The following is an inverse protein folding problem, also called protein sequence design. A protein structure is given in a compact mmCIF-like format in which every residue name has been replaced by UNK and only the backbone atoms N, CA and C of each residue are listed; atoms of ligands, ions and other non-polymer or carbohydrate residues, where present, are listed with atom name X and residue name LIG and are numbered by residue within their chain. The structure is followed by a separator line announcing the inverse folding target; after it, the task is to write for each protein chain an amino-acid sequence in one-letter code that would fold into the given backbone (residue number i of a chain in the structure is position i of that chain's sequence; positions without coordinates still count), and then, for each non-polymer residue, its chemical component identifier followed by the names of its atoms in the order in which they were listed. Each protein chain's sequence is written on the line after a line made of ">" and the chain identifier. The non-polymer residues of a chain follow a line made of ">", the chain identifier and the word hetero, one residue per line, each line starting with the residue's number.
data_IF_628368320072
#
_entry.id   IF_628368320072
#
_cell.length_a   1.000
_cell.length_b   1.000
_cell.length_c   1.000
_cell.angle_alpha   90.00
_cell.angle_beta   90.00
_cell.angle_gamma   90.00
#
_symmetry.space_group_name_H-M   'P 1'
#
loop_
_entity.id
_entity.type
_entity.pdbx_description
1 polymer ?
#
# COMPACT_ATOMS: atom_id res chain seq x y z
N UNK A 1 13.43 -4.87 -10.41
CA UNK A 1 12.08 -4.24 -9.96
C UNK A 1 12.66 -2.97 -9.06
N UNK A 2 12.18 -1.68 -8.82
CA UNK A 2 12.06 -0.98 -8.54
C UNK A 2 11.45 -0.70 -7.02
N UNK A 3 11.97 -0.35 -5.86
CA UNK A 3 11.25 -0.06 -5.05
C UNK A 3 10.50 1.23 -4.65
N UNK A 4 9.63 0.85 -3.54
CA UNK A 4 8.45 2.35 -3.33
C UNK A 4 8.26 1.96 -1.76
N UNK A 5 8.57 3.40 -1.30
CA UNK A 5 7.60 3.63 0.02
C UNK A 5 5.95 4.00 -0.06
N UNK A 6 5.34 3.36 0.10
CA UNK A 6 3.66 4.40 -0.06
C UNK A 6 3.41 4.05 1.40
N UNK A 7 2.82 5.41 2.16
CA UNK A 7 1.76 6.08 3.04
C UNK A 7 0.73 6.12 2.33
N UNK A 8 -0.42 5.26 3.24
CA UNK A 8 -1.61 5.31 3.03
C UNK A 8 -2.59 6.09 3.68
N UNK A 9 -3.43 6.44 4.11
CA UNK A 9 -4.12 7.72 4.52
C UNK A 9 -5.70 7.12 4.39
N UNK A 10 -6.50 6.79 4.99
CA UNK A 10 -7.55 6.65 5.14
C UNK A 10 -8.69 7.74 5.03
N UNK A 11 -9.42 8.24 3.85
CA UNK A 11 -10.22 9.22 4.35
C UNK A 11 -11.81 8.64 3.94
N UNK A 12 -12.21 7.69 4.70
CA UNK A 12 -14.00 7.07 4.39
C UNK A 12 -13.98 8.10 6.20
N UNK A 13 -15.47 8.43 5.70
CA UNK A 13 -15.75 9.28 6.73
C UNK A 13 -16.06 8.60 7.87
N UNK A 14 -16.09 8.93 9.50
CA UNK A 14 -16.12 8.47 10.23
C UNK A 14 -17.75 8.38 10.82
N UNK A 15 -18.92 8.54 9.43
CA UNK A 15 -20.40 8.00 10.01
C UNK A 15 -20.35 6.48 10.35
N UNK A 16 -21.79 6.76 10.48
CA UNK A 16 -22.20 5.12 10.70
C UNK A 16 -22.24 4.40 9.08
N UNK A 17 -22.09 5.12 7.87
CA UNK A 17 -22.57 4.46 6.80
C UNK A 17 -20.88 4.18 6.53
N UNK A 18 -20.10 5.16 6.65
CA UNK A 18 -18.92 5.23 6.26
C UNK A 18 -17.78 3.64 6.86
N UNK A 19 -18.67 3.38 8.76
CA UNK A 19 -18.12 2.68 9.10
C UNK A 19 -18.70 1.02 8.40
N UNK A 20 -19.91 1.01 8.05
CA UNK A 20 -20.29 0.07 7.24
C UNK A 20 -19.61 -0.51 5.88
N UNK A 21 -19.81 0.69 5.42
CA UNK A 21 -18.37 0.29 4.45
C UNK A 21 -17.17 0.02 4.25
N UNK A 22 -16.69 0.20 5.22
CA UNK A 22 -15.08 0.13 6.00
C UNK A 22 -15.04 -1.57 5.62
N UNK A 23 -16.36 -1.45 6.73
CA UNK A 23 -16.41 -2.89 7.25
C UNK A 23 -16.63 -4.14 5.93
N UNK A 24 -17.51 -3.46 4.79
CA UNK A 24 -17.57 -4.04 3.73
C UNK A 24 -16.31 -4.22 2.62
N UNK A 25 -15.70 -3.46 2.81
CA UNK A 25 -14.54 -3.60 1.96
C UNK A 25 -13.25 -4.21 2.56
N UNK A 26 -12.95 -4.12 3.67
CA UNK A 26 -11.92 -4.86 4.81
C UNK A 26 -11.51 -5.93 4.06
N UNK A 27 -13.16 -7.02 4.49
CA UNK A 27 -11.91 -8.71 3.50
C UNK A 27 -11.76 -8.47 2.26
N UNK A 28 -12.22 -8.15 1.59
CA UNK A 28 -11.95 -7.56 0.22
C UNK A 28 -10.42 -6.90 -0.04
N UNK A 29 -9.89 -6.07 0.63
CA UNK A 29 -8.81 -5.45 0.92
C UNK A 29 -7.65 -6.34 1.40
N UNK A 30 -8.02 -7.38 2.77
CA UNK A 30 -7.70 -7.83 2.92
C UNK A 30 -6.90 -8.93 1.56
N UNK A 31 -7.78 -9.73 0.87
CA UNK A 31 -7.50 -10.47 -0.32
C UNK A 31 -6.72 -10.05 -1.20
N UNK A 32 -6.87 -8.85 -1.83
CA UNK A 32 -5.97 -8.47 -2.59
C UNK A 32 -4.63 -8.09 -2.26
N UNK A 33 -4.40 -7.10 -0.91
CA UNK A 33 -3.36 -7.26 -0.44
C UNK A 33 -2.52 -8.51 0.07
N UNK A 34 -2.99 -9.52 -0.03
CA UNK A 34 -2.91 -11.16 0.11
C UNK A 34 -2.05 -11.36 -0.87
N UNK A 35 -2.80 -11.24 -2.27
CA UNK A 35 -1.99 -11.91 -3.46
C UNK A 35 -1.35 -10.89 -4.04
N UNK A 36 -1.15 -9.64 -3.47
CA UNK A 36 0.05 -9.16 -4.24
C UNK A 36 0.87 -9.00 -3.51
N UNK A 37 1.15 -9.59 -1.89
CA UNK A 37 2.43 -10.28 -1.22
C UNK A 37 2.53 -11.64 -1.78
N UNK A 38 1.49 -12.67 -2.43
CA UNK A 38 2.23 -13.59 -2.92
C UNK A 38 2.91 -13.53 -4.18
N UNK A 39 2.41 -12.41 -5.40
CA UNK A 39 3.13 -11.30 -6.40
C UNK A 39 4.37 -11.19 -6.02
N UNK A 40 5.03 -10.96 -4.14
CA UNK A 40 6.10 -9.85 -4.47
C UNK A 40 6.09 -8.21 -4.62
N UNK A 41 4.87 -7.92 -4.94
CA UNK A 41 4.21 -6.51 -4.97
C UNK A 41 4.44 -6.29 -3.59
N UNK A 42 4.00 -6.44 -3.07
CA UNK A 42 3.80 -6.04 -1.34
C UNK A 42 4.35 -6.64 -0.60
N UNK A 43 5.74 -6.03 -0.36
CA UNK A 43 6.83 -6.78 0.65
C UNK A 43 6.77 -6.90 2.10
N UNK A 44 6.34 -5.29 2.64
CA UNK A 44 6.13 -5.57 3.73
C UNK A 44 5.17 -4.27 4.42
N UNK A 45 4.22 -4.43 5.14
CA UNK A 45 3.55 -3.58 5.67
C UNK A 45 4.00 -3.21 7.09
N UNK A 46 3.38 -1.75 7.48
CA UNK A 46 3.48 -1.51 8.84
C UNK A 46 2.12 -0.17 9.12
N UNK A 47 1.76 -0.58 10.33
CA UNK A 47 0.86 0.47 10.91
C UNK A 47 1.46 1.86 11.83
N UNK A 48 1.30 2.84 11.45
CA UNK A 48 1.54 4.12 11.95
C UNK A 48 0.56 4.20 13.71
N UNK A 49 1.21 4.31 14.11
CA UNK A 49 0.88 4.39 15.91
C UNK A 49 0.26 5.43 15.84
N UNK A 50 -0.98 5.65 16.33
CA UNK A 50 -1.81 6.46 16.81
C UNK A 50 -3.38 7.48 15.88
N UNK A 51 -2.44 6.31 14.32
CA UNK A 51 -3.44 7.00 13.22
C UNK A 51 -3.74 5.38 12.59
N UNK A 52 -4.81 6.11 11.37
CA UNK A 52 -5.50 4.87 11.05
C UNK A 52 -4.77 4.40 9.67
N UNK A 53 -3.44 5.31 9.27
CA UNK A 53 -2.37 4.96 8.51
C UNK A 53 -1.74 4.05 8.56
N UNK A 54 -1.47 3.52 7.26
CA UNK A 54 -0.25 2.73 6.60
C UNK A 54 0.95 3.22 6.17
N UNK A 55 2.51 2.24 6.36
CA UNK A 55 3.34 2.61 5.52
C UNK A 55 3.38 0.78 4.82
N UNK A 56 3.78 0.93 3.52
CA UNK A 56 3.84 0.05 2.91
C UNK A 56 4.85 0.06 1.92
N UNK A 57 5.91 -1.01 1.99
CA UNK A 57 7.50 -1.23 0.72
C UNK A 57 6.62 -1.68 -0.15
N UNK A 58 6.88 -1.30 -1.55
CA UNK A 58 6.22 -1.80 -2.51
C UNK A 58 7.40 -2.53 -3.79
N UNK A 59 7.50 -2.91 -4.45
CA UNK A 59 8.56 -3.30 -5.51
C UNK A 59 7.22 -3.62 -6.94
N UNK A 60 7.81 -2.66 -7.71
CA UNK A 60 6.92 -2.66 -9.44
C UNK A 60 7.91 -2.55 -10.59
N UNK A 61 7.73 -2.62 -11.69
CA UNK A 61 8.86 -2.38 -12.65
C UNK A 61 8.81 -0.67 -12.77
N UNK A 62 8.13 -0.39 -12.54
CA UNK A 62 7.70 1.32 -12.95
C UNK A 62 6.66 1.85 -11.99
N UNK A 63 6.68 3.23 -12.21
CA UNK A 63 5.63 3.82 -11.66
C UNK A 63 3.96 3.80 -12.16
N UNK A 64 3.59 3.14 -13.46
CA UNK A 64 2.73 2.97 -14.14
C UNK A 64 2.23 1.47 -13.30
N UNK A 65 3.00 0.45 -13.15
CA UNK A 65 2.78 -0.84 -12.57
C UNK A 65 2.77 -0.67 -11.07
N UNK A 66 3.32 -0.29 -10.47
CA UNK A 66 2.51 0.68 -9.07
C UNK A 66 1.55 1.63 -8.98
N UNK A 67 1.61 2.36 -9.75
CA UNK A 67 -0.41 2.70 -9.91
C UNK A 67 -1.32 1.73 -9.79
N UNK A 68 -0.98 0.80 -11.26
CA UNK A 68 -2.29 -0.33 -11.43
C UNK A 68 -2.19 -0.99 -10.23
N UNK A 69 -1.08 -1.75 -9.30
CA UNK A 69 -1.63 -2.37 -8.02
C UNK A 69 -1.95 -1.65 -6.78
N UNK A 70 -2.10 -0.53 -6.79
CA UNK A 70 -2.72 0.55 -5.73
C UNK A 70 -4.15 0.31 -5.97
N UNK A 71 -4.09 1.14 -7.44
CA UNK A 71 -5.52 1.49 -7.82
C UNK A 71 -6.44 -0.10 -7.96
N UNK A 72 -5.77 -1.53 -7.87
CA UNK A 72 -6.79 -2.69 -7.86
C UNK A 72 -7.27 -2.72 -6.22
N UNK A 73 -6.59 -1.78 -5.32
CA UNK A 73 -7.35 -2.02 -4.25
C UNK A 73 -8.77 -1.42 -3.59
N UNK A 74 -9.64 -2.68 -3.37
CA UNK A 74 -10.80 -1.93 -2.75
C UNK A 74 -11.34 -0.44 -2.24
N UNK A 75 -10.08 -0.04 -1.12
CA UNK A 75 -10.43 0.99 -0.51
C UNK A 75 -9.37 2.31 -1.41
N UNK A 76 -9.08 2.00 -2.80
CA UNK A 76 -8.48 2.92 -3.43
C UNK A 76 -8.99 4.36 -3.52
N UNK A 77 -10.73 4.43 -3.55
CA UNK A 77 -11.16 5.73 -3.93
C UNK A 77 -11.36 6.48 -2.54
N UNK A 78 -10.69 5.51 -1.54
CA UNK A 78 -11.24 6.46 -0.46
C UNK A 78 -9.56 6.61 0.56
N UNK A 79 -8.47 6.52 0.04
CA UNK A 79 -7.23 6.74 0.20
C UNK A 79 -6.80 7.68 -0.54
N UNK A 80 -6.08 8.85 0.87
CA UNK A 80 -5.05 9.55 0.46
C UNK A 80 -3.47 9.17 0.29
N UNK A 81 -2.74 8.99 -0.49
CA UNK A 81 -1.23 8.26 -1.16
C UNK A 81 -0.40 8.99 -1.21
N UNK A 82 0.55 8.46 -0.76
CA UNK A 82 2.11 9.25 -0.82
C UNK A 82 2.86 8.00 -1.32
N UNK A 83 3.52 8.61 -2.31
CA UNK A 83 4.67 7.64 -3.17
C UNK A 83 6.22 8.02 -2.85
N UNK A 84 6.97 7.58 -2.62
CA UNK A 84 8.29 7.45 -2.57
C UNK A 84 9.00 6.80 -3.39
N UNK A 85 9.68 7.50 -4.71
CA UNK A 85 10.90 6.59 -5.50
C UNK A 85 11.89 6.31 -4.74
N UNK A 86 12.76 4.52 -4.19
CA UNK A 86 13.48 4.64 -3.36
C UNK A 86 14.90 3.82 -4.23
N UNK A 87 16.06 4.40 -3.84
CA UNK A 87 17.13 4.16 -4.46
C UNK A 87 18.15 3.34 -3.55
N UNK A 88 18.71 2.15 -4.48
CA UNK A 88 19.78 1.22 -3.80
C UNK A 88 20.71 2.23 -2.67
N UNK A 89 20.57 2.16 -1.59
CA UNK A 89 22.07 2.61 -0.77
C UNK A 89 22.87 2.13 -1.01
N UNK A 90 24.34 2.66 -1.12
CA UNK A 90 25.64 2.01 -1.47
C UNK A 90 26.26 0.86 -0.72
N UNK A 91 25.61 1.09 0.98
CA UNK A 91 25.38 -0.12 1.65
C UNK A 91 24.80 -1.31 1.61
N UNK A 92 24.07 -1.27 1.32
CA UNK A 92 22.87 -2.83 0.56
C UNK A 92 23.20 -3.19 -0.46
N UNK A 93 24.45 -2.82 -0.90
CA UNK A 93 25.20 -3.17 -2.32
C UNK A 93 26.11 -3.98 -1.67
N UNK A 94 25.94 -5.50 -1.96
CA UNK A 94 26.51 -6.73 -2.15
C UNK A 94 28.23 -6.17 -2.31
N UNK A 95 29.11 -6.40 -1.95
CA UNK A 95 30.48 -6.22 -2.43
C UNK A 95 30.14 -7.89 -3.51
N UNK A 96 30.82 -7.32 -4.59
CA UNK A 96 30.73 -8.47 -5.80
C UNK A 96 31.67 -9.68 -5.50
#
# INVERSE_FOLDING_TARGET
>A
MNEFLVRQSNRVPATSEGKELRARLQPLERERAQELRDAGILVRLWRVPGTRDSIGLYRAADATALHEALASLPMFPWMEISVEALATHPQEQKPG
#
